data_IF_336596436786
#
_entry.id   IF_336596436786
#
_cell.length_a   1.000
_cell.length_b   1.000
_cell.length_c   1.000
_cell.angle_alpha   90.00
_cell.angle_beta   90.00
_cell.angle_gamma   90.00
#
_symmetry.space_group_name_H-M   'P 1'
#
loop_
_entity.id
_entity.type
_entity.pdbx_description
1 polymer ?
#
# COMPACT_ATOMS: atom_id res chain seq x y z
N UNK A 1 -6.45 -24.17 -3.60
CA UNK A 1 -7.28 -23.26 -4.25
C UNK A 1 -8.20 -22.69 -3.26
N UNK A 2 -9.09 -22.71 -2.50
CA UNK A 2 -9.36 -22.04 -1.49
C UNK A 2 -8.73 -20.60 -0.80
N UNK A 3 -7.75 -21.34 -0.30
CA UNK A 3 -6.66 -20.56 0.84
C UNK A 3 -6.16 -19.38 -0.27
N UNK A 4 -5.64 -19.36 -1.71
CA UNK A 4 -5.56 -18.65 -1.96
C UNK A 4 -6.79 -17.31 -2.45
N UNK A 5 -7.92 -17.69 -2.76
CA UNK A 5 -9.09 -16.74 -3.06
C UNK A 5 -9.37 -16.32 -1.77
N UNK A 6 -9.01 -16.78 -0.37
CA UNK A 6 -9.70 -15.58 0.95
C UNK A 6 -8.14 -14.73 1.34
N UNK A 7 -7.00 -15.22 0.55
CA UNK A 7 -5.56 -14.48 0.85
C UNK A 7 -5.96 -13.16 0.19
N UNK A 8 -6.54 -13.42 -1.37
CA UNK A 8 -6.88 -12.84 -2.27
C UNK A 8 -8.07 -11.60 -1.97
N UNK A 9 -9.07 -12.14 -1.50
CA UNK A 9 -9.91 -11.23 -0.85
C UNK A 9 -9.77 -10.36 0.24
N UNK A 10 -8.83 -11.01 1.37
CA UNK A 10 -8.19 -10.29 2.16
C UNK A 10 -7.14 -9.34 2.15
N UNK A 11 -6.15 -9.50 0.58
CA UNK A 11 -5.66 -8.88 0.44
C UNK A 11 -6.08 -7.19 -0.26
N UNK A 12 -7.37 -7.79 -1.35
CA UNK A 12 -8.22 -6.65 -2.10
C UNK A 12 -9.10 -5.90 -0.76
N UNK A 13 -9.72 -6.48 0.38
CA UNK A 13 -10.04 -5.61 1.75
C UNK A 13 -8.94 -4.39 1.98
N UNK A 14 -7.72 -4.82 2.55
CA UNK A 14 -6.96 -4.26 2.84
C UNK A 14 -6.57 -2.68 1.65
N UNK A 15 -6.50 -3.00 0.81
CA UNK A 15 -5.87 -2.37 -0.77
C UNK A 15 -7.52 -1.14 -0.40
N UNK A 16 -8.49 -1.50 -0.45
CA UNK A 16 -9.58 -0.89 -0.43
C UNK A 16 -9.54 0.00 1.14
N UNK A 17 -9.67 -0.42 1.87
CA UNK A 17 -9.27 0.27 3.35
C UNK A 17 -7.86 1.53 3.16
N UNK A 18 -7.37 0.85 2.69
CA UNK A 18 -5.75 2.26 2.60
C UNK A 18 -6.19 3.31 1.55
N UNK A 19 -6.70 2.75 0.58
CA UNK A 19 -7.14 3.82 -0.33
C UNK A 19 -7.78 5.03 -0.19
N UNK A 20 -9.15 4.36 1.29
CA UNK A 20 -9.79 5.36 1.68
C UNK A 20 -9.19 6.04 2.98
N UNK A 21 -7.89 5.49 3.81
CA UNK A 21 -7.23 5.95 4.61
C UNK A 21 -5.87 7.19 3.85
N UNK A 22 -5.63 7.25 2.96
CA UNK A 22 -4.72 8.15 1.95
C UNK A 22 -6.01 9.28 1.49
N UNK A 23 -7.09 9.20 1.12
CA UNK A 23 -7.97 10.67 0.61
C UNK A 23 -8.22 10.51 1.88
N UNK A 24 -8.72 9.94 2.96
CA UNK A 24 -9.59 10.97 4.37
C UNK A 24 -8.21 11.68 5.02
N UNK A 25 -6.78 11.07 4.70
CA UNK A 25 -5.91 12.21 5.61
C UNK A 25 -5.50 13.17 4.51
N UNK A 26 -5.92 13.37 3.52
CA UNK A 26 -5.51 14.23 2.33
C UNK A 26 -6.61 15.09 2.50
N UNK A 27 -8.14 15.02 2.56
CA UNK A 27 -8.63 15.88 2.96
C UNK A 27 -8.79 16.23 4.01
N UNK A 28 -8.53 15.68 5.64
CA UNK A 28 -8.62 16.28 6.54
C UNK A 28 -7.11 17.40 6.72
N UNK A 29 -6.20 17.04 5.77
CA UNK A 29 -5.00 18.22 5.84
C UNK A 29 -5.65 19.78 4.81
N UNK A 30 -6.78 19.73 4.17
CA UNK A 30 -7.52 20.57 3.67
C UNK A 30 -6.73 20.16 2.38
N UNK A 31 -6.39 19.06 1.57
CA UNK A 31 -5.62 19.17 0.30
C UNK A 31 -6.00 17.58 -0.25
N UNK A 32 -7.16 17.47 -0.58
CA UNK A 32 -7.54 16.28 -1.37
C UNK A 32 -6.41 15.89 -2.59
N UNK A 33 -6.29 16.63 -3.18
CA UNK A 33 -5.32 16.47 -4.09
C UNK A 33 -3.78 15.86 -3.70
N UNK A 34 -3.77 15.92 -2.53
CA UNK A 34 -2.61 15.43 -1.97
C UNK A 34 -2.61 13.61 -1.77
N UNK A 35 -3.65 12.98 -2.41
CA UNK A 35 -3.84 11.69 -2.05
C UNK A 35 -3.18 10.68 -2.77
N UNK A 36 -3.02 11.11 -3.92
CA UNK A 36 -1.66 10.20 -4.58
C UNK A 36 -0.05 10.56 -3.77
N UNK A 37 0.46 11.50 -3.42
CA UNK A 37 1.27 11.59 -2.53
C UNK A 37 1.63 10.75 -1.47
N UNK A 38 0.19 11.36 -0.56
CA UNK A 38 0.21 10.24 0.40
C UNK A 38 0.32 9.01 0.48
N UNK A 39 -0.17 8.74 -0.41
CA UNK A 39 0.12 6.81 -1.02
C UNK A 39 1.51 6.86 -1.25
N UNK A 40 1.99 7.46 -2.17
CA UNK A 40 3.63 7.83 -2.68
C UNK A 40 4.07 7.16 -1.14
N UNK A 41 3.86 8.32 -0.60
CA UNK A 41 5.16 8.52 1.02
C UNK A 41 4.57 7.42 1.80
N UNK A 42 3.61 7.03 2.06
CA UNK A 42 3.24 5.47 2.73
C UNK A 42 3.72 3.98 1.82
N UNK A 43 4.18 4.36 0.37
CA UNK A 43 4.21 3.10 -0.26
C UNK A 43 5.93 3.10 0.12
N UNK A 44 6.37 4.05 -0.44
CA UNK A 44 7.91 4.18 0.12
C UNK A 44 8.29 4.19 1.20
N UNK A 45 7.99 4.53 2.72
CA UNK A 45 7.92 4.19 3.87
C UNK A 45 8.07 2.83 4.55
N UNK A 46 6.61 2.06 3.89
CA UNK A 46 6.59 0.67 3.83
C UNK A 46 8.36 -0.26 3.13
N UNK A 47 8.30 0.25 1.83
CA UNK A 47 9.65 -0.33 0.81
C UNK A 47 10.90 -0.27 1.97
N UNK A 48 10.95 0.90 2.64
CA UNK A 48 12.44 1.36 3.32
C UNK A 48 12.45 0.31 4.38
N UNK A 49 11.04 -0.08 5.21
CA UNK A 49 10.87 -0.78 6.51
C UNK A 49 10.91 -2.14 6.30
N UNK A 50 10.67 -2.41 5.49
CA UNK A 50 10.38 -4.02 5.03
C UNK A 50 11.90 -5.19 5.36
N UNK A 51 11.39 -5.79 5.70
CA UNK A 51 12.61 -6.58 6.95
C UNK A 51 13.38 -7.68 5.90
N UNK A 52 14.73 -7.89 6.52
CA UNK A 52 15.18 -8.43 6.02
C UNK A 52 14.50 -10.24 5.33
N UNK A 53 14.91 -10.47 3.75
CA UNK A 53 14.14 -11.72 3.40
C UNK A 53 12.78 -11.14 2.84
N UNK A 54 12.28 -9.94 3.05
CA UNK A 54 11.42 -9.55 2.22
C UNK A 54 11.65 -9.43 0.69
N UNK A 55 9.89 -10.02 0.23
CA UNK A 55 10.11 -9.10 -1.11
C UNK A 55 9.08 -8.04 -0.85
N UNK A 56 9.72 -7.35 -2.00
CA UNK A 56 9.25 -5.79 -2.49
C UNK A 56 9.16 -6.05 -3.91
N UNK A 57 8.10 -4.93 -4.54
CA UNK A 57 7.71 -4.83 -5.84
C UNK A 57 8.26 -2.92 -5.64
N UNK A 58 8.65 -2.70 -7.04
CA UNK A 58 9.26 -1.18 -7.27
C UNK A 58 9.00 -1.04 -8.87
N UNK A 59 7.62 -0.68 -9.31
CA UNK A 59 7.46 -0.71 -10.18
C UNK A 59 6.82 -2.34 -10.61
N UNK A 60 8.03 -2.55 -12.19
CA UNK A 60 7.42 -3.93 -12.52
C UNK A 60 8.62 -4.74 -12.11
N UNK A 61 9.98 -4.05 -11.53
CA UNK A 61 11.03 -5.19 -10.33
C UNK A 61 10.30 -5.53 -9.12
N UNK A 62 10.57 -7.08 -8.86
CA UNK A 62 10.70 -7.36 -7.28
C UNK A 62 12.16 -7.56 -7.17
N UNK A 63 12.63 -6.96 -6.36
CA UNK A 63 13.74 -7.97 -5.05
C UNK A 63 13.28 -8.23 -3.75
N UNK A 64 14.30 -8.86 -3.28
CA UNK A 64 14.25 -9.08 -1.98
C UNK A 64 15.54 -8.10 -1.26
N UNK A 65 14.77 -7.56 -0.08
CA UNK A 65 15.13 -7.39 0.87
C UNK A 65 16.62 -7.77 1.91
#
# INVERSE_FOLDING_TARGET
LAQRAQANAAVAAENADRAALYREIARANGHPEWEAEVRRTFAQRWVDRAQPGWWVQQGASWSRK
#
